data_IF_815924511722
#
_entry.id   IF_815924511722
#
_cell.length_a   1.000
_cell.length_b   1.000
_cell.length_c   1.000
_cell.angle_alpha   90.00
_cell.angle_beta   90.00
_cell.angle_gamma   90.00
#
_symmetry.space_group_name_H-M   'P 1'
#
loop_
_entity.id
_entity.type
_entity.pdbx_description
1 polymer ?
#
# COMPACT_ATOMS: atom_id res chain seq x y z
N UNK A 1 -5.38 23.51 -20.78
CA UNK A 1 -4.89 24.42 -19.79
C UNK A 1 -3.61 25.27 -19.99
N UNK A 2 -3.84 26.32 -19.46
CA UNK A 2 -2.61 27.55 -19.09
C UNK A 2 -1.60 26.93 -18.36
N UNK A 3 -0.14 27.10 -18.87
CA UNK A 3 1.05 26.76 -18.07
C UNK A 3 0.55 27.73 -16.67
N UNK A 4 1.29 26.38 -16.08
CA UNK A 4 1.66 26.99 -14.31
C UNK A 4 2.94 27.84 -14.23
N UNK A 5 3.21 29.10 -14.03
CA UNK A 5 4.30 29.56 -14.10
C UNK A 5 4.92 29.32 -13.23
N UNK A 6 4.27 29.22 -11.71
CA UNK A 6 4.76 29.12 -10.33
C UNK A 6 5.76 27.33 -10.53
N UNK A 7 5.09 26.21 -11.56
CA UNK A 7 5.48 25.12 -11.65
C UNK A 7 6.75 25.29 -12.50
N UNK A 8 6.49 25.85 -13.70
CA UNK A 8 7.88 26.32 -14.70
C UNK A 8 8.87 26.82 -14.39
N UNK A 9 8.74 27.46 -13.34
CA UNK A 9 10.11 28.43 -12.54
C UNK A 9 11.01 27.60 -11.76
N UNK A 10 9.88 26.49 -11.37
CA UNK A 10 10.47 25.22 -10.40
C UNK A 10 11.58 24.50 -11.53
N UNK A 11 10.87 24.01 -12.19
CA UNK A 11 11.29 23.13 -12.92
C UNK A 11 12.56 23.51 -13.73
N UNK A 12 12.10 25.12 -14.60
CA UNK A 12 13.32 25.64 -14.99
C UNK A 12 14.67 26.24 -13.70
N UNK A 13 14.54 25.85 -12.33
CA UNK A 13 15.64 25.89 -11.36
C UNK A 13 16.29 24.81 -11.11
N UNK A 14 15.47 23.99 -11.50
CA UNK A 14 16.49 22.72 -11.68
C UNK A 14 17.48 22.49 -12.83
N UNK A 15 16.48 22.74 -13.87
CA UNK A 15 17.50 22.73 -15.24
C UNK A 15 18.30 23.77 -15.63
N UNK A 16 18.25 24.73 -14.73
CA UNK A 16 19.63 25.61 -14.74
C UNK A 16 20.31 25.44 -13.26
N UNK A 17 20.70 24.52 -12.48
CA UNK A 17 21.01 23.97 -11.49
C UNK A 17 20.68 25.38 -10.79
N UNK A 18 19.27 26.15 -10.53
CA UNK A 18 19.60 26.87 -9.27
C UNK A 18 18.84 26.42 -7.69
N UNK A 19 18.94 25.09 -7.39
CA UNK A 19 18.16 24.51 -6.70
C UNK A 19 17.98 25.22 -5.47
N UNK A 20 19.15 26.35 -5.36
CA UNK A 20 18.98 27.20 -3.89
C UNK A 20 17.21 28.28 -3.70
N UNK A 21 16.70 27.71 -5.22
CA UNK A 21 15.54 28.92 -5.51
C UNK A 21 14.53 27.53 -5.01
N UNK A 22 14.41 26.55 -5.07
CA UNK A 22 14.03 25.24 -4.59
C UNK A 22 13.48 25.45 -3.41
N UNK A 23 12.23 25.65 -2.80
CA UNK A 23 12.12 24.74 -1.31
C UNK A 23 12.30 23.89 -0.88
N UNK A 24 12.99 23.85 0.17
CA UNK A 24 13.01 22.36 1.31
C UNK A 24 11.68 21.52 0.85
N UNK A 25 11.09 21.73 1.18
CA UNK A 25 9.69 21.17 1.36
C UNK A 25 8.38 21.70 -0.07
N UNK A 26 7.70 20.67 -0.33
CA UNK A 26 6.59 21.34 -1.99
C UNK A 26 5.80 20.63 -1.27
N UNK A 27 4.23 20.64 -1.27
CA UNK A 27 3.15 20.58 -0.75
C UNK A 27 2.73 19.16 -1.99
N UNK A 28 1.77 18.54 -1.39
CA UNK A 28 1.44 17.38 -3.11
C UNK A 28 0.69 18.15 -4.11
N UNK A 29 -0.29 18.98 -3.87
CA UNK A 29 -0.58 19.98 -4.70
C UNK A 29 0.35 20.74 -5.69
N UNK A 30 1.34 21.48 -5.38
CA UNK A 30 2.77 21.95 -5.87
C UNK A 30 3.29 20.97 -6.56
N UNK A 31 3.74 19.57 -5.97
CA UNK A 31 4.20 18.13 -7.12
C UNK A 31 3.74 17.54 -8.04
N UNK A 32 2.11 17.97 -7.77
CA UNK A 32 1.21 17.67 -8.83
C UNK A 32 1.49 18.26 -10.19
N UNK A 33 1.09 19.57 -9.63
CA UNK A 33 1.54 20.90 -10.87
C UNK A 33 2.78 20.92 -11.26
N UNK A 34 4.03 20.65 -10.88
CA UNK A 34 4.98 20.13 -11.12
C UNK A 34 5.30 19.18 -12.45
N UNK A 35 4.67 18.32 -11.97
CA UNK A 35 4.19 16.65 -12.64
C UNK A 35 3.64 16.64 -14.13
N UNK A 36 2.44 17.89 -14.19
CA UNK A 36 1.86 18.18 -14.96
C UNK A 36 2.35 18.77 -16.27
N UNK A 37 3.01 19.69 -15.96
CA UNK A 37 4.23 20.64 -16.49
C UNK A 37 5.14 19.96 -17.04
N UNK A 38 5.62 18.99 -16.29
CA UNK A 38 6.73 18.47 -16.55
C UNK A 38 5.93 17.08 -17.94
N UNK A 39 4.83 16.75 -17.54
CA UNK A 39 4.64 15.87 -18.72
C UNK A 39 4.23 16.36 -20.09
N UNK A 40 3.66 17.73 -19.85
CA UNK A 40 3.40 18.30 -21.30
C UNK A 40 4.60 18.69 -22.14
N UNK A 41 6.08 18.82 -21.47
CA UNK A 41 7.18 19.62 -21.66
C UNK A 41 7.91 18.22 -22.13
N UNK A 42 7.74 17.45 -21.80
CA UNK A 42 8.77 15.71 -21.89
C UNK A 42 9.68 16.14 -20.83
N UNK A 43 9.75 16.76 -19.91
CA UNK A 43 10.82 17.28 -19.14
C UNK A 43 11.13 15.74 -17.90
N UNK A 44 10.40 14.87 -17.55
CA UNK A 44 10.44 13.59 -16.66
C UNK A 44 11.74 13.25 -16.23
N UNK A 45 12.61 13.19 -17.37
CA UNK A 45 14.31 12.78 -17.58
C UNK A 45 15.19 13.66 -16.86
N UNK A 46 14.84 15.29 -17.14
CA UNK A 46 15.37 16.11 -16.09
C UNK A 46 16.00 16.23 -15.40
N UNK A 47 13.84 15.88 -14.76
CA UNK A 47 13.66 16.10 -13.20
C UNK A 47 13.83 14.54 -12.31
N UNK A 48 14.45 14.02 -13.21
CA UNK A 48 14.71 12.07 -12.76
C UNK A 48 15.13 12.37 -10.96
N UNK A 49 16.13 13.16 -10.78
CA UNK A 49 16.70 13.27 -9.42
C UNK A 49 15.76 13.90 -8.32
N UNK A 50 15.30 15.13 -9.15
CA UNK A 50 14.47 16.34 -8.29
C UNK A 50 13.06 15.59 -7.71
N UNK A 51 12.21 14.85 -8.36
CA UNK A 51 11.28 14.06 -8.46
C UNK A 51 11.22 12.71 -7.16
N UNK A 52 12.31 12.31 -7.36
CA UNK A 52 12.95 11.46 -6.03
C UNK A 52 12.59 11.97 -4.83
N UNK A 53 13.18 12.69 -5.05
CA UNK A 53 12.59 13.78 -3.63
C UNK A 53 11.60 14.20 -3.57
N UNK A 54 11.09 14.85 -4.55
CA UNK A 54 9.44 15.25 -4.26
C UNK A 54 8.38 14.35 -4.02
N UNK A 55 8.40 13.32 -4.53
CA UNK A 55 7.53 11.98 -4.69
C UNK A 55 7.87 11.26 -3.05
N UNK A 56 8.59 11.62 -2.45
CA UNK A 56 8.75 11.11 -0.95
C UNK A 56 7.55 11.42 0.13
N UNK A 57 6.97 10.50 0.66
CA UNK A 57 5.55 10.89 1.98
C UNK A 57 6.81 11.88 2.90
N UNK A 58 6.08 12.65 3.66
CA UNK A 58 6.89 13.69 4.82
C UNK A 58 5.96 12.90 5.77
N UNK A 59 4.88 11.97 6.28
CA UNK A 59 4.60 11.25 7.28
C UNK A 59 3.31 12.43 7.61
N UNK A 60 2.72 13.15 7.36
CA UNK A 60 1.81 14.16 7.37
C UNK A 60 0.96 14.37 6.40
N UNK A 61 1.10 13.93 5.30
CA UNK A 61 0.11 13.53 4.14
C UNK A 61 -1.66 13.53 4.41
N UNK A 62 -2.57 13.53 3.80
CA UNK A 62 -3.73 13.51 3.98
C UNK A 62 -3.82 12.53 2.63
N UNK A 63 -5.02 12.07 2.88
CA UNK A 63 -5.27 11.07 2.12
C UNK A 63 -5.27 11.37 0.11
N UNK A 64 -5.82 12.71 0.44
CA UNK A 64 -5.89 13.66 -0.93
C UNK A 64 -4.37 13.70 -0.87
N UNK A 65 -3.79 14.23 -0.70
CA UNK A 65 -2.32 14.69 -1.01
C UNK A 65 -1.45 13.33 -1.37
N UNK A 66 -1.59 11.74 -0.45
CA UNK A 66 -1.14 10.61 -1.54
C UNK A 66 -1.93 10.60 -2.66
N UNK A 67 -3.31 10.86 -3.13
CA UNK A 67 -3.55 10.94 -4.54
C UNK A 67 -2.98 11.97 -5.54
N UNK A 68 -2.38 12.78 -4.74
CA UNK A 68 -1.90 13.71 -5.82
C UNK A 68 -0.90 13.26 -5.42
N UNK A 69 0.35 12.88 -5.06
CA UNK A 69 1.64 12.46 -5.13
C UNK A 69 1.16 10.87 -5.96
N UNK A 70 0.30 10.39 -6.14
CA UNK A 70 0.18 9.11 -6.97
C UNK A 70 0.17 9.26 -8.34
N UNK A 71 -0.83 10.64 -8.97
CA UNK A 71 -1.11 11.36 -10.43
C UNK A 71 0.46 11.98 -10.69
N UNK A 72 1.08 12.70 -9.46
CA UNK A 72 2.40 12.76 -10.01
C UNK A 72 3.55 12.04 -10.78
N UNK A 73 3.33 11.13 -10.07
CA UNK A 73 4.40 9.93 -10.00
C UNK A 73 3.50 9.18 -11.30
N UNK A 74 2.38 8.62 -11.57
CA UNK A 74 2.45 8.59 -12.79
C UNK A 74 2.41 9.77 -14.24
N UNK A 75 2.25 11.32 -14.23
CA UNK A 75 3.21 11.27 -15.14
C UNK A 75 4.24 11.58 -15.26
N UNK A 76 5.00 11.73 -14.33
CA UNK A 76 6.74 11.49 -13.96
C UNK A 76 6.99 9.92 -15.09
N UNK A 77 6.10 9.20 -14.88
CA UNK A 77 6.36 7.40 -15.32
C UNK A 77 7.42 7.26 -14.19
N UNK A 78 6.86 7.41 -13.25
CA UNK A 78 8.21 6.84 -11.97
C UNK A 78 7.26 5.59 -11.43
N UNK A 79 7.26 4.54 -12.01
CA UNK A 79 6.93 3.44 -11.86
C UNK A 79 7.18 2.81 -10.24
N UNK A 80 8.23 3.02 -9.62
CA UNK A 80 8.52 2.82 -8.51
C UNK A 80 7.76 3.26 -7.09
N UNK A 81 7.65 4.90 -7.83
CA UNK A 81 6.73 6.22 -6.64
C UNK A 81 5.48 5.72 -6.73
N UNK A 82 4.66 4.80 -8.01
CA UNK A 82 3.56 5.08 -8.14
C UNK A 82 3.18 3.98 -7.99
N UNK A 83 3.65 2.50 -7.88
CA UNK A 83 3.28 1.38 -7.02
C UNK A 83 3.35 1.57 -5.85
N UNK A 84 3.65 2.11 -5.07
CA UNK A 84 4.08 2.80 -3.41
C UNK A 84 3.44 3.62 -3.03
N UNK A 85 2.57 4.38 -4.25
CA UNK A 85 1.35 5.33 -3.82
C UNK A 85 0.34 4.75 -3.89
N UNK A 86 0.27 4.17 -4.90
CA UNK A 86 -1.06 3.11 -5.28
C UNK A 86 -1.17 1.93 -3.87
N UNK A 87 -0.31 1.60 -3.71
CA UNK A 87 -0.21 0.66 -2.69
C UNK A 87 -0.98 1.63 -1.17
N UNK A 88 -0.36 2.28 -0.79
CA UNK A 88 -0.79 3.10 0.11
C UNK A 88 -2.08 3.51 0.20
N UNK A 89 -2.75 4.01 -0.93
CA UNK A 89 -4.12 4.52 -0.85
C UNK A 89 -4.74 2.86 -0.73
N UNK A 90 -4.65 1.92 -1.06
CA UNK A 90 -5.24 0.80 -0.98
C UNK A 90 -5.44 0.46 0.41
N UNK A 91 -3.99 0.62 0.87
CA UNK A 91 -3.73 0.08 2.60
C UNK A 91 -4.41 0.93 3.46
N UNK A 92 -4.61 2.28 3.44
CA UNK A 92 -4.32 3.17 4.05
C UNK A 92 -5.85 4.34 4.15
N UNK A 93 -6.59 4.23 2.44
CA UNK A 93 -7.86 4.95 2.68
C UNK A 93 -8.81 4.15 2.57
N UNK A 94 -10.10 4.42 3.78
CA UNK A 94 -10.71 4.27 4.52
C UNK A 94 -12.23 4.21 3.42
N UNK A 95 -12.32 5.57 2.66
CA UNK A 95 -13.61 6.10 2.09
C UNK A 95 -13.56 5.57 0.58
N UNK A 96 -14.46 6.03 -0.33
CA UNK A 96 -15.08 5.25 -1.22
C UNK A 96 -13.90 6.14 -2.42
N UNK A 97 -13.58 5.92 -3.30
CA UNK A 97 -12.40 6.49 -4.05
C UNK A 97 -13.57 7.44 -4.81
N UNK A 98 -14.67 7.54 -5.14
CA UNK A 98 -15.58 8.67 -5.91
C UNK A 98 -15.13 9.81 -5.24
N UNK A 99 -15.26 10.53 -4.12
CA UNK A 99 -14.21 11.74 -3.79
C UNK A 99 -13.22 12.02 -4.47
N UNK A 100 -12.38 10.74 -4.84
CA UNK A 100 -11.18 11.39 -5.67
C UNK A 100 -11.40 11.30 -7.39
N UNK A 101 -12.70 11.15 -7.72
CA UNK A 101 -13.38 11.20 -9.40
C UNK A 101 -13.75 12.47 -9.11
N UNK A 102 -14.34 13.07 -7.82
CA UNK A 102 -14.81 14.33 -7.42
C UNK A 102 -13.70 15.37 -7.79
N UNK A 103 -12.27 15.35 -7.29
CA UNK A 103 -11.48 15.97 -8.04
C UNK A 103 -10.70 15.97 -9.19
N UNK A 104 -10.86 17.05 -9.85
CA UNK A 104 -10.93 17.45 -11.30
C UNK A 104 -9.49 17.40 -11.62
N UNK A 105 -8.36 17.76 -10.66
CA UNK A 105 -6.93 17.36 -11.15
C UNK A 105 -6.25 16.24 -10.48
N UNK A 106 -7.39 14.64 -10.19
CA UNK A 106 -7.40 14.03 -10.33
C UNK A 106 -7.16 12.82 -11.60
N UNK A 107 -8.92 13.37 -11.71
CA UNK A 107 -9.67 12.41 -12.42
C UNK A 107 -9.51 12.80 -14.13
N UNK A 108 -9.01 13.95 -14.56
CA UNK A 108 -8.42 14.67 -15.64
C UNK A 108 -6.89 13.99 -16.59
N UNK A 109 -5.70 13.68 -15.19
CA UNK A 109 -4.57 13.31 -15.37
C UNK A 109 -5.01 12.15 -15.52
N UNK A 110 -5.16 11.09 -14.73
CA UNK A 110 -4.73 9.96 -15.12
C UNK A 110 -6.14 8.57 -15.28
N UNK A 111 -6.06 7.76 -15.43
CA UNK A 111 -7.03 6.67 -16.63
C UNK A 111 -8.04 6.22 -15.42
N UNK A 112 -9.41 6.31 -16.04
CA UNK A 112 -10.61 6.20 -14.98
C UNK A 112 -10.21 4.35 -14.46
N UNK A 113 -9.46 3.52 -15.38
CA UNK A 113 -9.06 2.11 -14.93
C UNK A 113 -8.41 2.49 -14.12
N UNK A 114 -7.55 3.19 -13.93
CA UNK A 114 -7.05 3.37 -12.15
C UNK A 114 -7.97 3.28 -11.23
N UNK A 115 -8.96 4.06 -11.35
CA UNK A 115 -9.63 3.84 -9.71
C UNK A 115 -10.77 2.63 -9.16
N UNK A 116 -11.01 2.25 -10.68
CA UNK A 116 -11.50 0.46 -10.74
C UNK A 116 -10.36 -0.07 -10.07
N UNK A 117 -9.44 -0.43 -10.79
CA UNK A 117 -8.15 -1.50 -10.24
C UNK A 117 -8.07 -1.16 -8.93
N UNK A 118 -7.79 0.03 -8.20
CA UNK A 118 -7.85 0.51 -6.72
C UNK A 118 -8.70 -0.22 -6.10
N UNK A 119 -10.03 -0.11 -6.54
CA UNK A 119 -11.35 -0.34 -5.59
C UNK A 119 -11.19 -2.04 -5.64
N UNK A 120 -10.80 -2.97 -7.12
CA UNK A 120 -11.02 -3.99 -7.16
C UNK A 120 -9.92 -4.64 -6.30
N UNK A 121 -8.27 -4.09 -6.39
CA UNK A 121 -7.24 -4.36 -5.38
C UNK A 121 -7.04 -4.52 -3.99
N UNK A 122 -8.18 -3.39 -3.54
CA UNK A 122 -8.64 -3.42 -1.90
C UNK A 122 -9.91 -4.09 -1.45
N UNK A 123 -10.61 -4.61 -2.52
CA UNK A 123 -12.07 -5.28 -2.00
C UNK A 123 -10.83 -6.75 -2.18
N UNK A 124 -9.79 -7.09 -3.16
CA UNK A 124 -9.18 -8.34 -3.28
C UNK A 124 -8.27 -8.75 -1.87
N UNK A 125 -7.86 -7.70 -1.30
CA UNK A 125 -6.91 -7.52 -0.33
C UNK A 125 -7.67 -8.31 0.93
N UNK A 126 -9.04 -7.37 1.21
CA UNK A 126 -9.95 -8.11 2.19
C UNK A 126 -10.49 -9.10 2.76
N UNK A 127 -10.86 -9.59 0.97
CA UNK A 127 -11.05 -11.08 1.21
C UNK A 127 -9.93 -11.96 1.30
N UNK A 128 -8.53 -11.78 0.89
CA UNK A 128 -7.39 -12.63 1.05
C UNK A 128 -7.01 -12.31 2.77
N UNK A 129 -7.12 -11.24 3.14
CA UNK A 129 -7.51 -11.52 4.82
C UNK A 129 -8.30 -12.19 5.60
N UNK A 130 -9.64 -11.99 5.10
CA UNK A 130 -10.82 -13.11 5.30
C UNK A 130 -10.40 -14.24 5.10
N UNK A 131 -9.90 -14.53 4.47
CA UNK A 131 -9.43 -16.24 3.60
C UNK A 131 -8.17 -16.51 5.09
N UNK A 132 -7.29 -15.79 5.00
CA UNK A 132 -6.24 -15.82 5.55
C UNK A 132 -6.75 -16.04 7.65
N UNK A 133 -7.27 -14.82 8.12
CA UNK A 133 -7.89 -15.01 9.31
C UNK A 133 -8.70 -16.81 9.22
N UNK A 134 -9.51 -16.87 8.72
CA UNK A 134 -9.77 -18.03 8.73
C UNK A 134 -9.50 -19.53 8.61
N UNK A 135 -8.57 -19.49 7.76
CA UNK A 135 -6.98 -20.60 7.44
C UNK A 135 -6.38 -20.60 9.34
N UNK A 136 -6.01 -19.51 9.29
CA UNK A 136 -5.41 -18.93 10.75
C UNK A 136 -6.00 -19.73 11.88
N UNK A 137 -7.48 -19.70 12.25
CA UNK A 137 -8.42 -20.06 13.07
C UNK A 137 -8.57 -21.16 13.06
N UNK A 138 -8.36 -22.27 12.05
CA UNK A 138 -8.60 -23.60 11.73
C UNK A 138 -6.72 -24.15 12.26
N UNK A 139 -6.06 -23.66 12.52
CA UNK A 139 -4.98 -24.29 12.38
C UNK A 139 -4.35 -24.77 13.76
N UNK A 140 -5.15 -24.83 14.88
CA UNK A 140 -4.86 -25.66 15.75
C UNK A 140 -4.41 -27.31 15.61
N UNK A 141 -3.79 -27.52 16.56
CA UNK A 141 -3.48 -29.29 16.66
C UNK A 141 -3.71 -30.22 18.14
N UNK A 142 -4.28 -30.98 18.05
CA UNK A 142 -4.43 -31.73 19.10
C UNK A 142 -3.58 -31.81 19.93
N UNK A 143 -1.83 -31.50 20.10
CA UNK A 143 -1.08 -31.62 20.65
C UNK A 143 -0.98 -29.74 21.49
N UNK A 144 -1.73 -29.27 20.87
CA UNK A 144 -2.19 -27.50 21.30
C UNK A 144 -1.03 -26.50 20.53
N UNK A 145 -0.34 -26.88 19.01
CA UNK A 145 0.49 -26.29 18.91
C UNK A 145 -0.37 -25.82 18.11
N UNK A 146 0.20 -24.50 17.74
CA UNK A 146 -1.15 -22.88 17.11
C UNK A 146 -1.97 -22.73 17.38
N UNK A 147 -2.57 -23.44 18.83
CA UNK A 147 -3.74 -22.93 19.57
C UNK A 147 -4.36 -21.41 19.60
N UNK A 148 -2.99 -21.19 20.61
CA UNK A 148 -3.46 -19.81 21.27
C UNK A 148 -3.61 -18.58 19.93
N UNK A 149 -2.55 -18.97 18.42
CA UNK A 149 -2.84 -17.77 17.62
C UNK A 149 -4.39 -18.43 16.94
N UNK A 150 -4.53 -19.41 16.64
CA UNK A 150 -6.12 -19.80 16.17
C UNK A 150 -7.32 -19.45 16.93
N UNK A 151 -7.18 -18.94 18.24
CA UNK A 151 -7.88 -18.23 19.35
C UNK A 151 -7.94 -16.87 19.00
N UNK A 152 -6.57 -16.42 19.16
CA UNK A 152 -6.93 -14.71 18.23
C UNK A 152 -7.10 -14.64 17.16
N UNK A 153 -6.38 -15.31 15.81
CA UNK A 153 -7.66 -15.40 14.56
C UNK A 153 -9.00 -15.54 14.90
N UNK A 154 -9.44 -16.51 15.56
CA UNK A 154 -10.84 -16.30 15.61
C UNK A 154 -11.51 -15.19 15.89
N UNK A 155 -10.90 -14.68 16.91
CA UNK A 155 -11.49 -13.15 17.65
C UNK A 155 -11.34 -12.16 16.71
N UNK A 156 -10.26 -12.33 15.64
CA UNK A 156 -10.32 -10.58 14.98
C UNK A 156 -10.88 -11.15 13.87
N UNK A 157 -11.25 -12.65 13.37
CA UNK A 157 -12.56 -12.94 12.72
C UNK A 157 -14.07 -12.34 12.92
N UNK A 158 -14.12 -12.84 13.80
CA UNK A 158 -15.35 -12.40 14.69
C UNK A 158 -15.87 -10.64 14.84
N UNK A 159 -14.02 -10.05 14.89
CA UNK A 159 -14.63 -8.67 15.04
C UNK A 159 -14.58 -8.47 13.47
N UNK A 160 -13.52 -8.44 12.96
CA UNK A 160 -13.80 -7.65 11.19
C UNK A 160 -14.43 -8.58 10.35
N UNK A 161 -16.04 -8.81 10.69
CA UNK A 161 -16.63 -9.93 9.98
C UNK A 161 -16.57 -8.65 7.64
N UNK A 162 -17.10 -9.33 7.32
CA UNK A 162 -17.31 -8.71 5.94
C UNK A 162 -17.62 -6.93 5.93
N UNK A 163 -18.74 -6.57 6.50
CA UNK A 163 -19.08 -5.51 6.55
C UNK A 163 -18.35 -4.67 7.36
N UNK A 164 -17.70 -4.65 8.77
CA UNK A 164 -16.56 -4.20 9.38
C UNK A 164 -15.38 -3.85 8.94
N UNK A 165 -14.95 -5.03 7.99
CA UNK A 165 -13.64 -4.52 7.09
C UNK A 165 -13.81 -3.43 6.56
N UNK A 166 -14.94 -3.00 5.87
CA UNK A 166 -15.20 -2.00 4.34
C UNK A 166 -14.85 -0.50 5.47
N UNK A 167 -15.50 -0.77 6.91
CA UNK A 167 -15.70 0.91 7.27
C UNK A 167 -14.26 1.09 8.16
N UNK A 168 -12.84 0.23 8.45
CA UNK A 168 -12.19 0.81 8.86
C UNK A 168 -10.96 0.63 7.50
N UNK A 169 -9.58 1.29 7.34
CA UNK A 169 -8.41 1.00 6.97
C UNK A 169 -7.78 -0.60 7.03
N UNK A 170 -7.38 -1.16 5.67
CA UNK A 170 -7.04 -2.39 5.66
C UNK A 170 -5.77 -2.25 6.29
N UNK A 171 -4.96 -1.48 6.53
CA UNK A 171 -3.90 -1.14 7.51
C UNK A 171 -4.31 -1.70 8.86
N UNK A 172 -5.31 -1.19 9.54
CA UNK A 172 -5.66 -1.21 10.61
C UNK A 172 -6.25 -2.87 11.16
N UNK A 173 -6.87 -3.58 10.24
CA UNK A 173 -6.55 -5.24 10.21
C UNK A 173 -5.39 -5.51 10.03
N UNK A 174 -4.34 -5.12 9.38
CA UNK A 174 -2.89 -5.97 8.91
C UNK A 174 -2.39 -5.55 10.21
N UNK A 175 -2.21 -4.44 10.94
CA UNK A 175 -1.71 -4.34 12.09
C UNK A 175 -1.99 -5.00 13.62
N UNK A 176 -3.50 -5.08 13.53
CA UNK A 176 -4.14 -6.29 14.28
C UNK A 176 -3.42 -7.65 14.35
N UNK A 177 -3.21 -8.20 12.68
CA UNK A 177 -2.96 -9.35 12.79
C UNK A 177 -1.37 -9.68 13.12
N UNK A 178 -0.65 -8.45 12.76
CA UNK A 178 1.13 -8.40 13.43
C UNK A 178 1.04 -9.00 14.56
N UNK A 179 -0.08 -8.07 15.74
CA UNK A 179 0.22 -8.00 17.06
C UNK A 179 -0.02 -9.55 17.35
N UNK A 180 -0.42 -10.32 16.68
CA UNK A 180 -0.75 -12.05 16.95
C UNK A 180 0.71 -12.57 16.94
N UNK A 181 0.84 -12.98 18.65
CA UNK A 181 2.06 -13.58 19.11
C UNK A 181 2.11 -15.05 18.38
N UNK A 182 3.23 -15.09 18.16
CA UNK A 182 3.90 -16.22 17.30
C UNK A 182 4.65 -17.67 18.19
N UNK A 183 4.41 -17.36 19.53
CA UNK A 183 5.69 -18.07 20.46
C UNK A 183 5.42 -19.00 20.29
N UNK A 184 4.11 -19.80 20.38
CA UNK A 184 3.66 -21.08 20.15
C UNK A 184 4.10 -21.72 19.08
N UNK A 185 5.33 -21.49 18.18
CA UNK A 185 6.03 -22.02 16.52
C UNK A 185 7.14 -22.30 17.04
N UNK A 186 7.70 -21.90 18.22
CA UNK A 186 8.98 -22.30 18.71
C UNK A 186 8.57 -23.33 19.83
N UNK A 187 8.29 -23.91 20.08
CA UNK A 187 7.70 -24.69 20.74
C UNK A 187 7.73 -25.87 20.45
N UNK A 188 8.45 -26.79 20.27
CA UNK A 188 8.96 -28.41 19.54
C UNK A 188 7.73 -29.52 20.37
N UNK A 189 6.83 -29.44 19.77
CA UNK A 189 5.50 -30.32 20.21
C UNK A 189 6.00 -32.02 19.80
N UNK A 190 6.29 -33.24 19.99
CA UNK A 190 5.96 -34.35 20.55
C UNK A 190 7.18 -34.94 21.41
N UNK A 191 6.44 -35.60 22.73
CA UNK A 191 6.85 -36.59 23.29
C UNK A 191 6.04 -37.46 23.68
N UNK A 192 5.63 -38.10 24.08
CA UNK A 192 5.66 -40.02 23.70
C UNK A 192 5.08 -41.20 23.12
N UNK A 193 5.79 -41.97 22.89
CA UNK A 193 6.05 -43.31 21.72
C UNK A 193 4.91 -43.25 20.85
N UNK A 194 5.68 -43.20 19.54
CA UNK A 194 5.68 -44.78 18.61
C UNK A 194 5.27 -44.69 16.77
N UNK A 195 5.36 -42.97 17.03
CA UNK A 195 5.68 -42.88 15.07
C UNK A 195 6.11 -41.60 14.83
N UNK A 196 7.23 -41.83 14.01
CA UNK A 196 8.45 -40.71 14.10
C UNK A 196 7.78 -39.86 13.12
N UNK A 197 6.63 -39.67 12.44
CA UNK A 197 6.27 -38.80 11.17
C UNK A 197 6.10 -37.35 11.29
N UNK A 198 5.70 -36.55 12.34
CA UNK A 198 4.92 -35.18 12.51
C UNK A 198 5.13 -34.40 13.89
N UNK A 199 6.96 -34.29 13.69
CA UNK A 199 6.78 -32.82 14.14
C UNK A 199 6.52 -31.74 13.55
N UNK A 200 5.86 -30.87 14.43
CA UNK A 200 5.73 -29.58 13.84
C UNK A 200 6.96 -28.77 13.74
N UNK A 201 7.42 -28.18 12.74
CA UNK A 201 8.34 -27.44 12.30
C UNK A 201 8.37 -25.85 12.49
N UNK A 202 9.08 -24.67 12.57
CA UNK A 202 8.68 -23.54 12.19
C UNK A 202 8.65 -23.42 10.68
N UNK A 203 7.56 -22.56 10.32
CA UNK A 203 7.55 -22.79 8.93
C UNK A 203 8.43 -21.88 8.06
N UNK A 204 8.54 -22.17 6.86
CA UNK A 204 9.29 -21.02 6.10
C UNK A 204 8.64 -19.87 6.24
N UNK A 205 9.35 -18.74 6.21
CA UNK A 205 8.73 -16.89 6.57
C UNK A 205 7.85 -16.63 5.18
N UNK A 206 7.52 -17.09 4.32
CA UNK A 206 6.73 -16.96 3.32
C UNK A 206 5.19 -17.92 3.62
N UNK A 207 5.26 -18.73 4.31
CA UNK A 207 4.12 -19.60 5.19
C UNK A 207 3.88 -19.14 6.71
N UNK A 208 4.02 -17.91 6.91
CA UNK A 208 3.81 -17.58 8.10
C UNK A 208 2.60 -16.43 7.97
N UNK A 209 2.07 -15.89 8.88
CA UNK A 209 1.06 -15.06 8.53
C UNK A 209 1.74 -13.71 7.81
N UNK A 210 2.98 -13.20 8.67
CA UNK A 210 3.48 -11.78 8.38
C UNK A 210 3.62 -12.14 6.58
N UNK A 211 4.34 -12.93 6.58
CA UNK A 211 5.38 -13.46 5.06
C UNK A 211 3.98 -13.74 3.96
N UNK A 212 2.81 -14.08 4.11
CA UNK A 212 1.78 -13.88 3.76
C UNK A 212 1.28 -12.34 3.59
N UNK A 213 1.03 -11.95 4.38
CA UNK A 213 0.31 -10.39 4.64
C UNK A 213 1.82 -9.50 3.48
N UNK A 214 3.08 -9.90 3.43
CA UNK A 214 3.60 -8.93 2.27
C UNK A 214 3.67 -9.29 1.72
N UNK A 215 3.49 -10.89 1.11
CA UNK A 215 3.11 -11.39 0.03
C UNK A 215 1.90 -10.20 -1.08
N UNK A 216 0.82 -10.62 -0.18
CA UNK A 216 -0.20 -9.70 -0.60
C UNK A 216 0.03 -8.35 -0.76
N UNK A 217 0.03 -7.63 0.11
CA UNK A 217 1.21 -6.09 -0.43
C UNK A 217 1.71 -6.29 -1.72
N UNK A 218 2.82 -6.81 -1.88
CA UNK A 218 3.44 -6.85 -3.02
C UNK A 218 2.74 -6.94 -4.42
N UNK A 219 1.63 -8.23 -4.37
CA UNK A 219 0.59 -8.13 -5.45
C UNK A 219 -0.64 -7.41 -5.52
N UNK A 220 -0.67 -6.37 -4.60
CA UNK A 220 -1.90 -5.46 -4.45
C UNK A 220 -1.33 -4.20 -5.23
N UNK A 221 -0.30 -3.91 -5.15
CA UNK A 221 0.27 -2.94 -5.93
C UNK A 221 -0.13 -2.93 -7.14
N UNK A 222 -0.01 -1.55 -7.81
CA UNK A 222 -0.89 -1.68 -9.20
C UNK A 222 1.05 -0.84 -9.81
N UNK A 223 1.18 -1.69 -11.22
CA UNK A 223 2.17 -1.31 -12.37
C UNK A 223 1.33 0.09 -13.62
N UNK A 224 2.82 0.59 -13.84
CA UNK A 224 2.14 1.50 -14.72
C UNK A 224 1.52 0.68 -16.01
N UNK A 225 2.12 -0.63 -16.36
CA UNK A 225 1.84 -1.69 -17.42
C UNK A 225 0.12 -2.06 -16.92
N UNK A 226 -0.12 -1.90 -16.09
CA UNK A 226 -1.78 -2.45 -16.11
C UNK A 226 -2.73 -1.42 -16.12
N UNK A 227 -2.67 -0.60 -16.84
CA UNK A 227 -2.92 1.03 -16.95
C UNK A 227 -3.39 1.15 -18.26
#
# INVERSE_FOLDING_TARGET
MEDDAHAMRLICSVIHHRNTNIPDTLTASGVLQIAVEADKYDLSVALKYARAHWLKPKGDEDLTDMAYLMVAAFLFRDMGAFVARSLDLIINYKETYLGLLDDENISQMIPLKTFYLLAERRTRFRAEISQLLFECANTGCSCGWGKSRGEKCALLQSEYQPLKMIDVPVLEIIDNMKAISTEDMGRKYHSDRQYSGYYHETPPYEKTLLGRIESMKRKAGICLDDI
#
